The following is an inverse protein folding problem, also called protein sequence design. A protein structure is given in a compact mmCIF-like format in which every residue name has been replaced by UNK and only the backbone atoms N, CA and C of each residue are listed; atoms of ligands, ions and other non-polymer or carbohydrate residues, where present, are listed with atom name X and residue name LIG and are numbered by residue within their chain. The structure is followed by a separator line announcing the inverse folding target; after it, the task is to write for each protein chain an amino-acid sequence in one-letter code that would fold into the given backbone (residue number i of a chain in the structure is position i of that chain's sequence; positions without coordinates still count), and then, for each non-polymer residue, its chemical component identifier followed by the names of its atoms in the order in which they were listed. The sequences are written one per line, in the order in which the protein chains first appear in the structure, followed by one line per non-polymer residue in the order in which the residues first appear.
data_IF_200124236216
#
_entry.id   IF_200124236216
#
_cell.length_a   1.000
_cell.length_b   1.000
_cell.length_c   1.000
_cell.angle_alpha   90.00
_cell.angle_beta   90.00
_cell.angle_gamma   90.00
#
_symmetry.space_group_name_H-M   'P 1'
#
loop_
_entity.id
_entity.type
_entity.pdbx_description
1 polymer ?
#
# COMPACT_ATOMS: atom_id res chain seq x y z
N UNK A 1 -43.19 -23.63 -6.11
CA UNK A 1 -42.21 -24.87 -5.39
C UNK A 1 -40.98 -25.45 -6.46
N UNK A 2 -39.81 -24.88 -6.37
CA UNK A 2 -38.82 -25.34 -7.34
C UNK A 2 -37.21 -24.44 -6.53
N UNK A 3 -36.93 -25.13 -5.71
CA UNK A 3 -35.89 -25.89 -5.64
C UNK A 3 -34.41 -24.65 -5.25
N UNK A 4 -33.89 -24.06 -4.37
CA UNK A 4 -33.09 -23.66 -3.92
C UNK A 4 -32.08 -24.46 -4.01
N UNK A 5 -30.92 -24.62 -5.22
CA UNK A 5 -29.84 -25.87 -5.27
C UNK A 5 -29.11 -24.79 -4.35
N UNK A 6 -28.36 -25.05 -3.44
CA UNK A 6 -27.13 -24.31 -2.92
C UNK A 6 -26.40 -25.30 -3.35
N UNK A 7 -25.79 -25.27 -3.63
CA UNK A 7 -24.27 -26.06 -4.42
C UNK A 7 -23.14 -26.26 -2.83
N UNK A 8 -23.52 -27.42 -2.42
CA UNK A 8 -22.90 -27.24 -0.93
C UNK A 8 -21.31 -27.94 -1.33
N UNK A 9 -21.19 -27.09 -1.49
CA UNK A 9 -19.28 -27.41 -1.27
C UNK A 9 -18.66 -28.41 -0.22
N UNK A 10 -18.42 -29.42 -0.35
CA UNK A 10 -17.74 -30.46 0.99
C UNK A 10 -16.83 -29.19 1.57
N UNK A 11 -16.81 -29.63 2.97
CA UNK A 11 -16.08 -28.79 3.88
C UNK A 11 -14.47 -29.58 3.63
N UNK A 12 -14.67 -30.91 3.12
CA UNK A 12 -12.78 -31.75 3.03
C UNK A 12 -12.78 -31.04 1.78
N UNK A 13 -13.24 -30.67 0.76
CA UNK A 13 -12.38 -29.82 -0.35
C UNK A 13 -11.76 -28.65 -0.33
N UNK A 14 -12.74 -27.98 0.71
CA UNK A 14 -12.47 -26.36 0.98
C UNK A 14 -10.80 -26.36 1.66
N UNK A 15 -10.79 -27.44 2.87
CA UNK A 15 -9.76 -27.68 3.64
C UNK A 15 -8.67 -28.36 2.66
N UNK A 16 -8.87 -29.04 2.10
CA UNK A 16 -7.85 -29.40 0.89
C UNK A 16 -7.15 -28.06 -0.18
N UNK A 17 -7.73 -27.62 -0.72
CA UNK A 17 -7.65 -26.05 -1.28
C UNK A 17 -6.69 -25.29 -0.05
N UNK A 18 -7.47 -25.14 0.69
CA UNK A 18 -6.80 -24.02 1.86
C UNK A 18 -5.31 -24.65 1.92
N UNK A 19 -5.00 -26.23 2.42
CA UNK A 19 -3.59 -26.51 2.51
C UNK A 19 -2.75 -26.45 1.38
N UNK A 20 -3.62 -26.61 0.00
CA UNK A 20 -2.92 -26.78 -0.91
C UNK A 20 -2.21 -24.88 -1.80
N UNK A 21 -2.91 -24.24 -1.32
CA UNK A 21 -2.67 -22.52 -1.00
C UNK A 21 -2.10 -22.09 -0.27
N UNK A 22 -1.66 -22.85 1.18
CA UNK A 22 -0.62 -22.62 2.08
C UNK A 22 0.60 -22.74 1.53
N UNK A 23 0.60 -24.02 1.33
CA UNK A 23 2.21 -24.81 0.80
C UNK A 23 3.05 -23.85 -0.67
N UNK A 24 1.82 -23.52 -1.77
CA UNK A 24 2.07 -22.93 -2.53
C UNK A 24 2.58 -21.25 -2.58
N UNK A 25 2.16 -20.87 -0.84
CA UNK A 25 2.21 -19.30 -0.31
C UNK A 25 4.07 -19.14 0.27
N UNK A 26 4.13 -20.21 1.07
CA UNK A 26 5.00 -20.54 1.70
C UNK A 26 6.79 -20.89 0.70
N UNK A 27 5.80 -21.49 -0.64
CA UNK A 27 6.84 -21.62 -1.44
C UNK A 27 7.61 -20.27 -2.15
N UNK A 28 6.30 -19.64 -2.34
CA UNK A 28 6.45 -18.21 -2.59
C UNK A 28 7.42 -17.41 -2.21
N UNK A 29 7.13 -17.20 -0.82
CA UNK A 29 7.28 -16.48 0.37
C UNK A 29 8.94 -16.83 0.65
N UNK A 30 9.40 -18.01 0.23
CA UNK A 30 10.93 -18.25 0.52
C UNK A 30 11.51 -17.81 -0.85
N UNK A 31 11.31 -17.87 -1.88
CA UNK A 31 11.48 -17.74 -3.08
C UNK A 31 11.99 -16.28 -3.75
N UNK A 32 11.26 -15.46 -3.53
CA UNK A 32 10.73 -14.20 -3.87
C UNK A 32 10.94 -13.56 -2.37
N UNK A 33 11.97 -12.30 -2.75
CA UNK A 33 11.91 -11.05 -1.81
C UNK A 33 11.17 -10.03 -1.60
N UNK A 34 10.15 -10.01 -2.99
CA UNK A 34 9.29 -8.80 -3.08
C UNK A 34 7.76 -9.89 -2.82
N UNK A 35 7.28 -10.82 -2.47
CA UNK A 35 6.12 -11.67 -1.84
C UNK A 35 6.65 -11.48 -1.13
N UNK A 36 7.69 -11.53 -0.32
CA UNK A 36 8.10 -11.88 1.61
C UNK A 36 7.93 -10.38 2.26
N UNK A 37 8.39 -9.49 1.45
CA UNK A 37 8.45 -8.22 1.74
C UNK A 37 6.82 -7.51 1.84
N UNK A 38 6.24 -7.45 0.67
CA UNK A 38 4.57 -7.54 0.73
C UNK A 38 3.80 -8.39 1.71
N UNK A 39 4.58 -9.22 2.13
CA UNK A 39 3.38 -10.50 3.11
C UNK A 39 3.36 -9.99 4.18
N UNK A 40 4.83 -9.35 4.76
CA UNK A 40 5.29 -9.10 5.88
C UNK A 40 5.16 -7.27 5.84
N UNK A 41 4.71 -6.96 5.40
CA UNK A 41 3.94 -5.22 5.26
C UNK A 41 2.72 -5.31 5.35
N UNK A 42 1.75 -6.18 4.76
CA UNK A 42 0.34 -6.13 4.92
C UNK A 42 -0.18 -6.89 6.18
N UNK A 43 0.67 -7.67 6.54
CA UNK A 43 0.57 -8.51 7.94
C UNK A 43 0.97 -7.18 9.12
N UNK A 44 1.55 -6.20 9.02
CA UNK A 44 1.89 -5.70 9.86
C UNK A 44 0.59 -4.48 10.68
N UNK A 45 0.33 -4.36 12.06
CA UNK A 45 -0.62 -4.01 12.18
C UNK A 45 -1.13 -2.54 12.00
N UNK A 46 -0.04 -1.70 12.23
CA UNK A 46 0.21 -0.19 11.75
C UNK A 46 -0.29 0.00 10.33
N UNK A 47 0.67 -0.86 9.47
CA UNK A 47 0.71 -0.79 7.96
C UNK A 47 -0.63 -0.96 7.49
N UNK A 48 -1.54 -2.21 8.29
CA UNK A 48 -2.70 -2.82 7.59
C UNK A 48 -3.54 -1.43 7.82
N UNK A 49 -3.49 -0.90 9.13
CA UNK A 49 -4.66 0.55 9.34
C UNK A 49 -4.33 1.32 8.47
N UNK A 50 -3.37 1.55 8.06
CA UNK A 50 -2.64 2.93 7.24
C UNK A 50 -3.49 2.56 5.42
N UNK A 51 -3.51 1.21 5.08
CA UNK A 51 -3.98 0.71 4.25
C UNK A 51 -5.19 0.73 4.28
N UNK A 52 -5.73 0.23 4.93
CA UNK A 52 -7.37 -0.18 4.74
C UNK A 52 -8.04 1.49 4.85
N UNK A 53 -7.31 2.42 5.49
CA UNK A 53 -8.12 4.01 5.97
C UNK A 53 -7.54 4.72 4.08
N UNK A 54 -6.22 4.69 3.87
CA UNK A 54 -5.70 4.98 2.81
C UNK A 54 -5.94 5.00 1.81
N UNK A 55 -6.26 3.27 1.10
CA UNK A 55 -6.07 2.76 0.29
C UNK A 55 -7.31 2.25 -0.60
N UNK A 56 -8.23 2.75 0.22
CA UNK A 56 -9.76 2.53 -0.39
C UNK A 56 -10.52 3.26 -1.72
N UNK A 57 -9.47 4.22 -2.20
CA UNK A 57 -9.72 4.90 -3.43
C UNK A 57 -8.89 5.54 -3.77
N UNK A 58 -8.85 5.56 -5.10
CA UNK A 58 -7.63 6.59 -5.89
C UNK A 58 -6.90 8.19 -5.04
N UNK A 59 -7.99 8.69 -4.90
CA UNK A 59 -8.05 10.56 -4.05
C UNK A 59 -6.88 10.16 -2.86
N UNK A 60 -7.34 9.27 -2.85
CA UNK A 60 -6.95 8.75 -0.55
C UNK A 60 -5.54 7.92 -0.68
N UNK A 61 -5.65 7.16 -2.03
CA UNK A 61 -3.96 6.92 -2.22
C UNK A 61 -2.86 8.05 -2.90
N UNK A 62 -3.61 9.11 -3.61
CA UNK A 62 -2.72 9.88 -4.26
C UNK A 62 -2.18 10.42 -2.88
N UNK A 63 -2.77 11.02 -2.09
CA UNK A 63 -3.08 11.88 -0.55
C UNK A 63 -1.89 11.17 0.27
N UNK A 64 -2.19 9.99 0.43
CA UNK A 64 -1.23 8.83 1.00
C UNK A 64 0.42 9.39 0.41
N UNK A 65 0.69 8.93 -0.90
CA UNK A 65 1.20 8.58 -1.65
C UNK A 65 2.05 10.24 -1.54
N UNK A 66 1.65 11.30 -1.80
CA UNK A 66 2.24 12.36 -1.65
C UNK A 66 3.17 12.71 -0.16
N UNK A 67 2.51 12.16 0.43
CA UNK A 67 3.16 12.61 2.09
C UNK A 67 4.22 11.56 2.34
N UNK A 68 4.21 10.28 1.45
CA UNK A 68 5.44 9.29 1.60
C UNK A 68 6.20 9.98 1.05
N UNK A 69 6.05 10.52 -0.35
CA UNK A 69 6.67 10.55 -1.28
C UNK A 69 8.04 11.98 -0.88
N UNK A 70 7.37 12.86 -0.27
CA UNK A 70 8.12 13.87 0.40
C UNK A 70 8.90 13.94 1.56
N UNK A 71 8.30 12.85 2.51
CA UNK A 71 9.53 11.96 3.32
C UNK A 71 10.22 11.07 2.62
N UNK A 72 10.13 10.26 2.04
CA UNK A 72 11.41 9.85 1.21
C UNK A 72 12.29 10.63 0.69
N UNK A 73 11.92 12.12 0.10
CA UNK A 73 12.69 13.14 -0.68
C UNK A 73 13.72 13.86 0.69
N UNK A 74 12.87 13.97 1.81
CA UNK A 74 13.46 14.47 3.07
C UNK A 74 14.83 13.74 3.51
N UNK A 75 14.32 12.33 3.54
CA UNK A 75 15.88 11.48 3.61
C UNK A 75 16.66 11.89 2.57
N UNK A 76 16.57 11.63 1.17
CA UNK A 76 17.20 11.81 0.50
C UNK A 76 18.05 13.05 0.03
N UNK A 77 17.63 13.81 0.63
CA UNK A 77 18.02 15.82 0.12
C UNK A 77 18.65 16.11 1.64
N UNK A 78 18.30 15.83 2.83
CA UNK A 78 18.66 16.10 3.93
C UNK A 78 20.04 16.36 3.98
N UNK A 79 20.86 16.72 4.02
CA UNK A 79 22.97 16.62 5.02
C UNK A 79 22.71 16.00 5.81
N UNK A 80 22.63 15.88 6.61
CA UNK A 80 22.28 15.38 7.93
C UNK A 80 21.24 13.97 7.82
N UNK A 81 21.34 13.00 9.01
CA UNK A 81 20.79 11.93 9.33
C UNK A 81 19.70 12.40 10.35
N UNK A 82 18.48 13.02 9.95
CA UNK A 82 17.42 13.40 10.49
C UNK A 82 16.61 12.30 11.57
N UNK A 83 15.92 11.80 12.69
CA UNK A 83 15.52 11.49 13.36
C UNK A 83 14.03 11.57 12.75
N UNK A 84 12.63 10.55 13.41
CA UNK A 84 11.79 10.81 12.87
C UNK A 84 10.74 11.76 13.12
N UNK A 85 11.35 12.25 14.44
CA UNK A 85 10.41 13.73 14.57
C UNK A 85 10.88 14.83 14.10
N UNK A 86 12.57 14.84 13.97
CA UNK A 86 12.35 16.02 13.06
C UNK A 86 12.15 16.07 11.06
N UNK A 87 12.19 14.90 10.79
CA UNK A 87 11.26 14.26 9.26
C UNK A 87 10.10 14.94 9.62
N UNK A 88 9.37 14.60 10.54
CA UNK A 88 8.21 15.21 10.60
C UNK A 88 7.80 16.46 10.62
N UNK A 89 8.44 17.27 11.29
CA UNK A 89 8.19 18.71 11.11
C UNK A 89 8.44 19.51 10.35
N UNK A 90 9.29 19.21 9.18
CA UNK A 90 9.99 19.49 7.60
C UNK A 90 8.75 18.96 7.15
N UNK A 91 7.93 17.49 7.52
CA UNK A 91 7.01 17.31 6.24
C UNK A 91 5.66 18.03 6.59
N UNK A 92 5.15 18.59 8.23
CA UNK A 92 4.62 19.32 8.52
C UNK A 92 4.49 20.52 7.57
N UNK A 93 5.70 21.55 7.90
CA UNK A 93 6.06 22.60 6.80
C UNK A 93 5.70 22.78 5.37
N UNK A 94 6.51 21.56 4.85
CA UNK A 94 6.27 21.56 3.55
C UNK A 94 4.75 21.49 2.76
N UNK A 95 4.02 21.09 3.60
CA UNK A 95 2.61 20.19 3.26
C UNK A 95 1.83 21.49 4.07
N UNK A 96 2.44 22.49 4.69
CA UNK A 96 1.28 23.51 5.38
C UNK A 96 1.42 24.97 3.96
N UNK A 97 2.84 24.70 3.83
CA UNK A 97 2.98 25.73 2.34
C UNK A 97 2.67 25.43 1.10
N UNK A 98 1.54 26.10 0.81
CA UNK A 98 0.43 26.18 -0.36
C UNK A 98 0.87 25.67 -1.76
N UNK A 99 2.29 26.66 -2.07
CA UNK A 99 3.37 26.91 -3.07
C UNK A 99 3.54 25.03 -3.41
N UNK A 100 4.02 24.84 -2.27
CA UNK A 100 4.89 23.59 -2.37
C UNK A 100 4.02 22.08 -2.71
N UNK A 101 3.23 22.34 -1.67
CA UNK A 101 1.94 21.53 -1.74
C UNK A 101 0.91 21.07 -2.93
N UNK A 102 1.05 22.60 -3.54
CA UNK A 102 0.43 22.14 -5.20
C UNK A 102 1.37 21.72 -5.95
N UNK A 103 2.70 22.12 -6.39
CA UNK A 103 3.43 21.77 -7.27
C UNK A 103 3.78 20.02 -6.74
N UNK A 104 3.85 19.65 -5.55
CA UNK A 104 3.58 17.94 -5.02
C UNK A 104 2.54 17.36 -5.88
N UNK A 105 1.20 18.28 -5.73
CA UNK A 105 0.03 17.37 -6.22
C UNK A 105 0.11 17.38 -7.23
N UNK A 106 0.60 18.26 -8.45
CA UNK A 106 0.66 18.30 -10.00
C UNK A 106 1.64 17.08 -9.93
N UNK A 107 2.84 16.93 -9.19
CA UNK A 107 3.47 15.88 -10.00
C UNK A 107 3.36 14.64 -9.58
N UNK A 108 2.79 14.13 -8.51
CA UNK A 108 1.92 12.67 -8.03
C UNK A 108 0.74 12.50 -9.55
N UNK A 109 0.05 13.89 -9.82
CA UNK A 109 -1.17 13.62 -10.63
C UNK A 109 -0.72 13.28 -11.95
N UNK A 110 0.19 13.83 -12.47
CA UNK A 110 1.05 13.10 -13.73
C UNK A 110 1.60 11.89 -13.65
N UNK A 111 1.88 11.80 -12.44
CA UNK A 111 2.56 10.29 -12.94
C UNK A 111 2.01 9.38 -12.93
N UNK A 112 0.55 9.45 -12.50
CA UNK A 112 -0.63 8.43 -11.94
C UNK A 112 -1.58 8.93 -13.27
N UNK A 113 -1.66 9.52 -14.03
CA UNK A 113 -2.23 9.86 -15.21
C UNK A 113 -2.08 9.08 -16.28
N UNK A 114 -0.33 8.59 -16.53
CA UNK A 114 0.46 7.52 -17.09
C UNK A 114 -0.21 6.22 -16.64
N UNK A 115 -0.65 5.84 -16.12
CA UNK A 115 -1.25 4.46 -15.32
C UNK A 115 -2.76 4.59 -15.83
N UNK A 116 -3.38 5.46 -16.31
CA UNK A 116 -4.98 5.30 -16.64
C UNK A 116 -4.75 5.01 -18.16
N UNK A 117 -3.91 5.05 -19.05
CA UNK A 117 -3.75 4.36 -20.28
C UNK A 117 -3.27 2.65 -20.36
N UNK A 118 -3.46 2.13 -19.35
CA UNK A 118 -3.25 0.90 -19.70
C UNK A 118 -4.40 0.08 -18.94
N UNK A 119 -5.35 0.34 -18.71
CA UNK A 119 -6.81 -0.23 -18.75
C UNK A 119 -7.56 -0.06 -20.46
#
# INVERSE_FOLDING_TARGET
MSDLVTLYVPESSITTCLEHSEKVGKHLYKQNENYRTIANCMEHPEFRKLFDKQFSDWDKVKNILMFLKVYQEIEKTSPVELNGYQKLSVLDNIMRDRELRRNICQEVNNRTSDIKYLE
#
